data_IF_676662820444
#
_entry.id   IF_676662820444
#
_cell.length_a   1.000
_cell.length_b   1.000
_cell.length_c   1.000
_cell.angle_alpha   90.00
_cell.angle_beta   90.00
_cell.angle_gamma   90.00
#
_symmetry.space_group_name_H-M   'P 1'
#
loop_
_entity.id
_entity.type
_entity.pdbx_description
1 polymer ?
#
# COMPACT_ATOMS: atom_id res chain seq x y z
N UNK A 1 -29.01 9.91 -6.81
CA UNK A 1 -28.14 9.32 -5.96
C UNK A 1 -28.33 7.36 -6.86
N UNK A 2 -28.05 6.89 -6.50
CA UNK A 2 -27.61 5.22 -7.31
C UNK A 2 -28.21 4.72 -6.65
N UNK A 3 -29.51 3.93 -6.79
CA UNK A 3 -29.60 3.00 -5.80
C UNK A 3 -28.73 1.61 -5.77
N UNK A 4 -29.22 0.64 -4.58
CA UNK A 4 -27.79 -0.34 -4.49
C UNK A 4 -28.05 -1.01 -5.28
N UNK A 5 -28.59 -1.66 -6.02
CA UNK A 5 -28.61 -2.10 -7.34
C UNK A 5 -27.82 -1.84 -8.84
N UNK A 6 -28.16 -0.30 -8.74
CA UNK A 6 -27.17 -0.14 -9.82
C UNK A 6 -26.05 -0.01 -9.45
N UNK A 7 -25.29 0.18 -8.55
CA UNK A 7 -23.83 -0.29 -7.75
C UNK A 7 -23.45 -2.08 -8.01
N UNK A 8 -24.60 -2.42 -7.85
CA UNK A 8 -24.12 -4.19 -7.62
C UNK A 8 -23.92 -4.36 -9.36
N UNK A 9 -25.06 -4.31 -10.53
CA UNK A 9 -25.41 -4.53 -11.75
C UNK A 9 -23.40 -3.38 -12.15
N UNK A 10 -23.05 -2.50 -11.93
CA UNK A 10 -22.00 -1.76 -11.99
C UNK A 10 -20.86 -2.78 -12.00
N UNK A 11 -19.90 -3.02 -10.78
CA UNK A 11 -19.46 -4.00 -10.26
C UNK A 11 -19.53 -5.30 -10.89
N UNK A 12 -20.85 -5.82 -11.30
CA UNK A 12 -21.01 -7.38 -11.31
C UNK A 12 -20.41 -7.26 -13.52
N UNK A 13 -21.02 -6.22 -13.58
CA UNK A 13 -21.10 -6.12 -15.78
C UNK A 13 -19.76 -5.63 -15.71
N UNK A 14 -18.72 -4.11 -15.46
CA UNK A 14 -18.22 -2.99 -15.88
C UNK A 14 -16.76 -2.99 -14.81
N UNK A 15 -17.29 -3.46 -13.60
CA UNK A 15 -15.83 -3.33 -12.33
C UNK A 15 -14.96 -3.88 -12.64
N UNK A 16 -13.57 -2.83 -12.55
CA UNK A 16 -12.12 -2.86 -12.68
C UNK A 16 -11.16 -2.97 -11.71
N UNK A 17 -10.50 -3.93 -12.01
CA UNK A 17 -9.49 -3.92 -10.77
C UNK A 17 -8.85 -3.40 -9.86
N UNK A 18 -8.76 -2.17 -9.87
CA UNK A 18 -8.61 -1.01 -9.18
C UNK A 18 -9.80 -0.43 -8.74
N UNK A 19 -11.38 -0.89 -8.76
CA UNK A 19 -12.27 -0.48 -8.26
C UNK A 19 -12.46 -1.31 -6.99
N UNK A 20 -11.60 -3.19 -7.25
CA UNK A 20 -11.80 -3.96 -6.18
C UNK A 20 -10.64 -3.36 -5.21
N UNK A 21 -9.96 -2.99 -5.36
CA UNK A 21 -8.62 -2.30 -4.59
C UNK A 21 -9.27 -1.12 -3.87
N UNK A 22 -9.66 -0.79 -4.19
CA UNK A 22 -10.43 0.83 -3.69
C UNK A 22 -11.32 0.88 -2.74
N UNK A 23 -12.16 -0.42 -3.04
CA UNK A 23 -13.36 -0.95 -1.91
C UNK A 23 -12.93 -1.91 -0.73
N UNK A 24 -11.90 -2.35 -0.87
CA UNK A 24 -11.04 -3.21 0.44
C UNK A 24 -10.70 -1.91 1.87
N UNK A 25 -10.52 -0.78 1.24
CA UNK A 25 -10.95 0.01 2.23
C UNK A 25 -11.85 1.03 2.65
N UNK A 26 -12.53 0.24 1.94
CA UNK A 26 -14.51 1.56 1.96
C UNK A 26 -14.91 1.66 3.16
N UNK A 27 -15.41 2.03 3.97
CA UNK A 27 -16.60 2.37 5.37
C UNK A 27 -17.65 3.31 5.09
N UNK A 28 -18.74 2.84 5.77
CA UNK A 28 -19.61 3.90 6.45
C UNK A 28 -19.17 5.12 7.16
N UNK A 29 -19.06 6.07 6.59
CA UNK A 29 -18.61 7.09 7.62
C UNK A 29 -19.62 8.50 7.74
N UNK A 30 -20.79 8.46 7.41
CA UNK A 30 -21.80 9.40 7.46
C UNK A 30 -23.30 9.07 6.80
N UNK A 31 -24.36 9.24 7.21
CA UNK A 31 -25.56 8.91 6.77
C UNK A 31 -26.26 7.49 7.22
N UNK A 32 -27.36 6.78 6.62
CA UNK A 32 -28.14 5.56 7.52
C UNK A 32 -27.13 4.14 7.74
N UNK A 33 -26.96 4.09 8.75
CA UNK A 33 -26.18 2.50 8.75
C UNK A 33 -26.63 1.48 8.26
N UNK A 34 -28.11 1.55 8.56
CA UNK A 34 -28.86 0.37 7.48
C UNK A 34 -28.57 0.35 5.53
N UNK A 35 -28.30 1.25 5.46
CA UNK A 35 -28.18 1.68 3.93
C UNK A 35 -26.72 1.17 3.88
N UNK A 36 -25.73 1.88 4.28
CA UNK A 36 -24.44 1.78 4.52
C UNK A 36 -23.88 0.36 4.83
N UNK A 37 -24.65 -0.60 5.55
CA UNK A 37 -24.51 -1.75 5.71
C UNK A 37 -24.80 -2.73 4.68
N UNK A 38 -26.10 -2.52 3.89
CA UNK A 38 -27.04 -3.09 2.71
C UNK A 38 -25.74 -3.17 1.91
N UNK A 39 -25.20 -1.69 1.50
CA UNK A 39 -24.27 -1.24 0.25
C UNK A 39 -22.88 -2.25 0.59
N UNK A 40 -22.55 -2.47 1.55
CA UNK A 40 -21.31 -3.31 2.25
C UNK A 40 -21.55 -4.84 2.01
N UNK A 41 -22.95 -5.37 2.21
CA UNK A 41 -22.65 -6.58 1.65
C UNK A 41 -23.08 -6.80 0.46
N UNK A 42 -23.79 -6.03 -0.50
CA UNK A 42 -24.21 -5.62 -1.44
C UNK A 42 -23.03 -5.78 -2.42
N UNK A 43 -21.89 -5.43 -2.13
CA UNK A 43 -20.44 -5.43 -2.79
C UNK A 43 -19.68 -6.03 -2.56
N UNK A 44 -19.63 -6.89 -1.19
CA UNK A 44 -18.92 -7.88 -0.85
C UNK A 44 -18.40 -9.32 -1.52
N UNK A 45 -19.54 -9.80 -2.42
CA UNK A 45 -19.22 -11.06 -3.36
C UNK A 45 -18.54 -9.97 -4.86
N UNK A 46 -18.79 -9.11 -5.24
CA UNK A 46 -17.45 -8.09 -6.17
C UNK A 46 -15.82 -8.07 -5.39
N UNK A 47 -15.99 -7.45 -4.21
CA UNK A 47 -14.66 -7.49 -3.72
C UNK A 47 -13.84 -8.82 -3.88
N UNK A 48 -14.42 -9.78 -2.86
CA UNK A 48 -14.02 -10.95 -2.37
C UNK A 48 -14.67 -11.74 -2.55
N UNK A 49 -14.04 -12.37 -4.01
CA UNK A 49 -14.46 -13.25 -5.24
C UNK A 49 -14.60 -15.12 -4.28
N UNK A 50 -15.74 -16.17 -4.10
CA UNK A 50 -15.82 -16.99 -3.66
C UNK A 50 -14.52 -18.27 -3.88
N UNK A 51 -14.15 -17.63 -4.88
CA UNK A 51 -12.53 -18.41 -5.36
C UNK A 51 -11.67 -18.01 -5.39
N UNK A 52 -10.28 -18.27 -4.99
CA UNK A 52 -9.29 -17.62 -5.04
C UNK A 52 -8.88 -18.14 -6.74
N UNK A 53 -8.63 -16.58 -7.06
CA UNK A 53 -7.87 -16.16 -8.82
C UNK A 53 -6.63 -15.87 -8.37
N UNK A 54 -5.61 -16.69 -8.74
CA UNK A 54 -4.71 -16.27 -8.91
C UNK A 54 -4.15 -15.57 -9.73
N UNK A 55 -4.77 -15.26 -10.75
CA UNK A 55 -4.54 -13.75 -12.12
C UNK A 55 -5.11 -12.50 -11.44
N UNK A 56 -5.51 -12.57 -10.18
CA UNK A 56 -5.49 -11.06 -9.54
C UNK A 56 -3.98 -10.52 -9.01
N UNK A 57 -3.62 -11.52 -8.73
CA UNK A 57 -1.58 -10.94 -8.50
C UNK A 57 -1.29 -10.32 -9.46
N UNK A 58 -1.57 -11.16 -10.58
CA UNK A 58 -0.71 -10.72 -11.73
C UNK A 58 -1.09 -9.31 -12.46
N UNK A 59 -3.23 -9.12 -12.28
CA UNK A 59 -3.44 -7.73 -12.71
C UNK A 59 -2.82 -6.51 -11.59
N UNK A 60 -2.25 -7.04 -10.18
CA UNK A 60 -2.10 -5.99 -9.55
C UNK A 60 -1.07 -5.74 -9.93
N UNK A 61 0.14 -6.55 -10.15
CA UNK A 61 1.31 -6.47 -10.48
C UNK A 61 1.58 -5.54 -12.07
N UNK A 62 0.86 -5.98 -12.81
CA UNK A 62 0.45 -5.21 -14.25
C UNK A 62 0.10 -3.76 -13.84
N UNK A 63 -0.75 -3.60 -13.04
CA UNK A 63 -1.29 -2.21 -12.49
C UNK A 63 0.06 -1.35 -12.30
N UNK A 64 0.99 -2.39 -11.43
CA UNK A 64 2.50 -1.54 -10.70
C UNK A 64 3.39 -1.14 -11.60
N UNK A 65 3.36 -2.12 -12.41
CA UNK A 65 4.24 -1.81 -13.51
C UNK A 65 3.77 -0.21 -14.54
N UNK A 66 2.56 -0.13 -14.52
CA UNK A 66 2.15 1.22 -15.24
C UNK A 66 2.18 2.39 -14.49
N UNK A 67 1.82 2.00 -13.47
CA UNK A 67 2.40 3.47 -12.22
C UNK A 67 3.75 3.93 -12.65
N UNK A 68 4.85 2.61 -12.65
CA UNK A 68 5.64 2.89 -12.42
C UNK A 68 6.73 3.45 -13.61
N UNK A 69 5.98 2.84 -15.22
CA UNK A 69 6.59 3.24 -16.30
C UNK A 69 5.83 4.90 -16.00
N UNK A 70 4.90 5.45 -15.92
CA UNK A 70 4.19 6.59 -15.84
C UNK A 70 5.15 7.41 -14.91
N UNK A 71 5.63 7.04 -13.42
CA UNK A 71 6.51 7.69 -12.58
C UNK A 71 8.13 7.79 -13.28
N UNK A 72 8.39 7.03 -13.93
CA UNK A 72 9.93 7.26 -14.88
C UNK A 72 9.49 8.40 -15.58
N UNK A 73 8.44 8.31 -16.56
CA UNK A 73 8.71 9.19 -17.62
C UNK A 73 8.59 11.00 -17.13
N UNK A 74 7.77 10.88 -16.18
CA UNK A 74 7.64 12.15 -15.39
C UNK A 74 8.94 12.74 -14.68
N UNK A 75 10.35 11.49 -14.85
CA UNK A 75 11.41 12.05 -14.04
C UNK A 75 11.24 12.19 -12.68
N UNK A 76 10.89 11.12 -11.94
CA UNK A 76 9.95 11.37 -10.78
C UNK A 76 10.40 9.92 -10.10
N UNK A 77 11.41 9.24 -10.03
CA UNK A 77 11.37 7.43 -9.86
C UNK A 77 11.95 7.53 -8.36
N UNK A 78 13.03 8.49 -8.59
CA UNK A 78 14.06 8.34 -7.25
C UNK A 78 13.62 9.25 -6.23
N UNK A 79 13.76 8.47 -5.47
CA UNK A 79 13.39 9.25 -3.91
C UNK A 79 11.72 9.46 -3.59
N UNK A 80 10.56 8.64 -4.16
CA UNK A 80 9.97 8.90 -4.40
C UNK A 80 8.77 7.79 -3.13
N UNK A 81 8.68 8.15 -1.77
CA UNK A 81 8.30 7.46 -0.73
C UNK A 81 7.04 6.77 -1.37
N UNK A 82 6.23 6.86 -1.63
CA UNK A 82 5.03 6.22 -1.96
C UNK A 82 5.03 5.86 -3.15
N UNK A 83 5.23 5.94 -4.31
CA UNK A 83 4.59 5.13 -5.60
C UNK A 83 6.74 4.72 -6.19
N UNK A 84 7.63 5.08 -5.38
CA UNK A 84 9.02 4.56 -5.87
C UNK A 84 8.97 2.52 -5.68
N UNK A 85 10.34 2.59 -5.92
CA UNK A 85 10.27 0.98 -5.80
C UNK A 85 10.34 0.43 -4.03
N UNK A 86 9.67 -0.64 -4.55
CA UNK A 86 10.02 -0.28 -2.27
C UNK A 86 9.14 -0.04 -1.67
N UNK A 87 8.79 1.78 -2.22
CA UNK A 87 7.42 2.28 -1.44
C UNK A 87 6.37 1.71 -0.90
N UNK A 88 5.65 2.79 -0.15
CA UNK A 88 4.58 2.25 0.41
C UNK A 88 3.44 1.59 -0.32
N UNK A 89 3.28 2.23 -1.67
CA UNK A 89 2.10 1.53 -2.17
C UNK A 89 2.07 -0.26 -3.11
N UNK A 90 3.45 -0.30 -2.79
CA UNK A 90 4.18 -2.17 -2.92
C UNK A 90 4.08 -2.82 -1.66
N UNK A 91 3.88 -2.22 -0.57
CA UNK A 91 3.69 -3.02 0.77
C UNK A 91 1.89 -3.23 0.82
N UNK A 92 1.08 -1.65 0.33
CA UNK A 92 -0.18 -1.72 0.08
C UNK A 92 -0.87 -2.82 -0.50
N UNK A 93 -0.12 -2.96 -1.97
CA UNK A 93 -0.38 -3.76 -2.88
C UNK A 93 -0.19 -5.72 -2.53
N UNK A 94 1.16 -5.58 -1.80
CA UNK A 94 1.18 -7.11 -1.27
C UNK A 94 -0.05 -7.47 -0.59
N UNK A 95 -0.69 -6.62 0.55
CA UNK A 95 -1.89 -6.92 1.66
C UNK A 95 -2.79 -6.99 0.63
N UNK A 96 -3.15 -5.94 -0.26
CA UNK A 96 -4.53 -5.92 -1.06
C UNK A 96 -4.09 -7.34 -1.92
N UNK A 97 -3.04 -7.66 -2.37
CA UNK A 97 -3.05 -8.60 -3.14
C UNK A 97 -3.57 -10.42 -2.56
N UNK A 98 -3.08 -10.31 -1.03
CA UNK A 98 -3.67 -11.85 0.20
C UNK A 98 -4.87 -11.42 0.12
N UNK A 99 -5.62 -9.95 0.58
CA UNK A 99 -6.81 -9.95 0.50
C UNK A 99 -7.72 -10.37 -0.07
N UNK A 100 -7.50 -9.72 -1.44
CA UNK A 100 -8.19 -10.26 -2.83
C UNK A 100 -8.23 -11.80 -2.94
N UNK A 101 -7.11 -12.22 -2.87
CA UNK A 101 -7.18 -13.95 -3.40
C UNK A 101 -7.96 -14.63 -2.62
N UNK A 102 -7.79 -14.25 -1.41
CA UNK A 102 -8.34 -15.33 -0.23
C UNK A 102 -8.96 -14.90 0.55
N UNK A 103 -9.53 -13.55 0.63
CA UNK A 103 -10.82 -13.04 1.33
C UNK A 103 -12.32 -13.06 1.17
N UNK A 104 -12.48 -14.19 0.28
CA UNK A 104 -13.30 -14.86 -0.27
C UNK A 104 -13.87 -16.22 0.79
N UNK A 105 -12.66 -16.68 1.34
CA UNK A 105 -12.32 -17.52 2.08
C UNK A 105 -12.88 -17.45 3.59
N UNK A 106 -13.62 -18.43 3.92
CA UNK A 106 -14.35 -18.99 5.51
C UNK A 106 -13.48 -17.99 6.70
N UNK A 107 -14.09 -17.36 7.51
CA UNK A 107 -12.92 -16.24 8.25
C UNK A 107 -12.26 -15.53 8.42
N UNK A 108 -11.94 -14.85 6.48
CA UNK A 108 -11.16 -13.91 6.38
C UNK A 108 -12.18 -12.59 6.66
N UNK A 109 -11.63 -11.89 8.04
CA UNK A 109 -11.79 -10.35 7.69
C UNK A 109 -11.79 -9.49 6.44
N UNK A 110 -12.76 -8.54 6.63
CA UNK A 110 -12.42 -6.88 5.71
C UNK A 110 -11.90 -6.41 6.61
N UNK A 111 -10.60 -6.53 6.85
CA UNK A 111 -9.56 -5.53 7.38
C UNK A 111 -9.15 -4.46 6.50
N UNK A 112 -9.45 -3.09 6.99
CA UNK A 112 -8.81 -1.65 6.47
C UNK A 112 -7.61 -1.28 6.86
N UNK A 113 -6.78 -1.58 8.08
CA UNK A 113 -5.59 -1.52 8.38
C UNK A 113 -4.76 -2.12 7.89
N UNK A 114 -3.78 -1.77 7.49
CA UNK A 114 -2.52 -2.25 6.70
C UNK A 114 -1.68 -3.38 7.35
N UNK A 115 -1.63 -2.82 8.91
CA UNK A 115 -0.81 -2.98 9.72
C UNK A 115 -1.65 -4.46 10.27
N UNK A 116 -3.13 -4.33 10.42
CA UNK A 116 -3.54 -5.58 11.00
C UNK A 116 -3.76 -6.41 10.26
N UNK A 117 -4.09 -6.52 8.56
CA UNK A 117 -3.57 -7.29 7.92
C UNK A 117 -2.97 -7.72 8.03
N UNK A 118 -1.39 -7.13 8.11
CA UNK A 118 0.16 -7.85 7.24
C UNK A 118 0.28 -9.23 8.91
N UNK A 119 -0.48 -8.30 10.05
CA UNK A 119 -0.37 -9.24 11.03
C UNK A 119 -1.76 -10.82 10.96
N UNK A 120 -2.71 -10.39 10.28
CA UNK A 120 -3.68 -11.39 9.79
C UNK A 120 -3.17 -12.85 9.27
N UNK A 121 -2.39 -12.01 8.24
CA UNK A 121 -1.63 -12.85 6.85
C UNK A 121 -0.46 -13.65 7.00
N UNK A 122 0.52 -12.84 8.39
CA UNK A 122 1.65 -13.85 9.04
C UNK A 122 1.32 -15.27 9.43
N UNK A 123 0.10 -14.60 10.84
CA UNK A 123 -0.94 -15.42 11.64
C UNK A 123 -1.34 -16.85 10.60
N UNK A 124 -1.64 -16.59 9.28
CA UNK A 124 -2.42 -17.86 8.67
C UNK A 124 -0.66 -18.12 7.55
N UNK A 125 0.20 -17.94 7.80
CA UNK A 125 1.53 -18.47 7.10
C UNK A 125 1.74 -18.14 6.04
N UNK A 126 0.87 -17.15 5.63
CA UNK A 126 1.21 -16.60 3.89
C UNK A 126 2.44 -15.84 3.45
N UNK A 127 2.67 -15.08 4.80
CA UNK A 127 4.21 -14.33 5.26
C UNK A 127 4.47 -15.18 6.37
N UNK A 128 6.30 -14.92 6.47
CA UNK A 128 6.54 -15.67 7.62
C UNK A 128 6.46 -14.43 8.27
N UNK A 129 7.03 -14.33 9.45
CA UNK A 129 6.88 -13.58 10.99
C UNK A 129 8.12 -12.36 10.36
N UNK A 130 8.99 -12.91 10.12
CA UNK A 130 10.33 -11.94 9.69
C UNK A 130 10.09 -10.72 8.49
N UNK A 131 9.35 -11.53 7.41
CA UNK A 131 7.86 -10.67 6.51
C UNK A 131 7.51 -9.64 6.81
N UNK A 132 6.70 -10.09 7.30
CA UNK A 132 5.63 -9.35 8.15
C UNK A 132 6.23 -7.98 9.58
N UNK A 133 7.24 -8.35 10.03
CA UNK A 133 7.72 -7.39 10.25
C UNK A 133 8.39 -6.81 9.90
N UNK A 134 9.23 -6.49 9.07
CA UNK A 134 9.97 -6.22 8.01
C UNK A 134 9.41 -5.11 6.87
N UNK A 135 8.02 -6.09 6.70
CA UNK A 135 6.96 -5.07 5.94
C UNK A 135 6.28 -3.83 6.55
N UNK A 136 5.94 -4.12 8.35
CA UNK A 136 5.26 -3.49 8.85
C UNK A 136 5.96 -2.49 9.36
N UNK A 137 7.59 -2.64 10.23
CA UNK A 137 8.89 -1.50 10.21
C UNK A 137 8.78 -0.86 8.87
N UNK A 138 8.95 -1.36 7.64
CA UNK A 138 8.66 -0.40 6.64
C UNK A 138 7.79 0.44 6.07
N UNK A 139 6.59 -0.11 6.70
CA UNK A 139 5.26 0.84 6.35
C UNK A 139 5.45 1.90 7.17
N UNK A 140 5.72 1.73 8.68
CA UNK A 140 5.72 2.84 9.57
C UNK A 140 6.56 3.68 9.19
N UNK A 141 7.59 3.66 9.31
CA UNK A 141 8.97 4.53 8.49
C UNK A 141 8.78 4.90 7.31
N UNK A 142 8.05 4.33 6.39
CA UNK A 142 7.73 4.97 5.23
C UNK A 142 6.77 6.34 5.07
N UNK A 143 5.66 5.90 6.34
CA UNK A 143 4.31 6.35 6.38
C UNK A 143 4.75 8.13 6.92
N UNK A 144 5.83 7.56 8.24
CA UNK A 144 6.04 9.06 8.92
C UNK A 144 6.67 10.25 7.89
N UNK A 145 7.80 9.55 7.07
CA UNK A 145 8.93 10.05 6.14
C UNK A 145 7.57 11.18 5.46
N UNK A 146 6.79 10.01 4.95
CA UNK A 146 5.55 10.85 3.72
C UNK A 146 5.15 12.18 4.68
N UNK A 147 5.22 11.58 6.11
CA UNK A 147 4.14 13.26 6.65
C UNK A 147 4.84 14.06 7.12
N UNK A 148 6.18 13.90 6.98
CA UNK A 148 7.21 14.79 7.69
C UNK A 148 7.89 15.85 6.54
N UNK A 149 7.38 15.21 5.02
CA UNK A 149 8.04 15.44 3.94
C UNK A 149 6.81 16.33 3.62
N UNK A 150 5.11 16.13 3.59
CA UNK A 150 4.56 17.28 3.56
C UNK A 150 4.57 18.01 4.37
N UNK A 151 5.03 17.74 5.50
CA UNK A 151 4.41 19.31 6.92
C UNK A 151 5.60 19.83 6.48
N UNK A 152 6.26 19.61 5.95
CA UNK A 152 7.72 20.90 5.90
C UNK A 152 7.85 21.64 4.46
N UNK A 153 6.60 20.82 3.62
CA UNK A 153 6.48 21.76 1.95
C UNK A 153 5.55 22.32 1.79
N UNK A 154 4.32 22.30 2.73
CA UNK A 154 3.18 22.69 2.83
C UNK A 154 2.19 22.14 1.67
N UNK A 155 2.71 21.14 0.84
CA UNK A 155 2.60 20.59 -0.49
C UNK A 155 2.20 19.44 -0.41
N UNK A 156 1.39 18.48 -1.14
CA UNK A 156 1.17 16.98 -1.20
C UNK A 156 2.46 16.95 -2.01
N UNK A 157 3.38 16.48 -1.54
CA UNK A 157 4.88 15.77 -2.13
C UNK A 157 5.28 14.54 -1.38
N UNK A 158 5.28 13.60 -2.56
CA UNK A 158 6.07 12.47 -2.02
C UNK A 158 7.86 11.87 -2.11
N UNK A 159 8.51 12.58 -2.38
CA UNK A 159 9.46 13.14 -3.10
C UNK A 159 10.66 13.76 -1.87
N UNK A 160 11.04 12.65 -1.50
CA UNK A 160 12.50 13.29 0.08
C UNK A 160 13.00 13.94 -0.80
N UNK A 161 13.37 15.51 -0.08
CA UNK A 161 13.84 16.55 -0.93
C UNK A 161 15.67 16.79 -1.38
N UNK A 162 15.88 16.97 -2.63
CA UNK A 162 17.32 16.81 -2.91
C UNK A 162 18.45 17.37 -2.37
N UNK A 163 18.34 18.93 -1.51
CA UNK A 163 19.48 19.13 -0.84
C UNK A 163 20.13 18.96 1.01
N UNK A 164 20.93 18.75 0.72
CA UNK A 164 21.77 17.81 1.40
C UNK A 164 20.95 18.33 2.76
N UNK A 165 21.28 19.65 3.05
CA UNK A 165 20.63 20.26 4.45
C UNK A 165 19.21 19.97 4.42
N UNK A 166 18.38 20.06 3.65
CA UNK A 166 17.02 19.41 3.88
C UNK A 166 16.26 18.30 3.93
N UNK A 167 17.42 17.13 3.81
CA UNK A 167 17.44 15.98 3.85
C UNK A 167 17.79 15.53 5.25
N UNK A 168 18.74 16.53 5.92
CA UNK A 168 19.23 16.58 7.43
C UNK A 168 18.27 16.71 8.13
N UNK A 169 17.44 18.05 7.57
CA UNK A 169 16.17 18.64 8.77
C UNK A 169 15.17 17.44 8.83
N UNK A 170 14.65 17.09 8.02
CA UNK A 170 13.96 15.89 7.77
C UNK A 170 14.62 14.32 8.59
N UNK A 171 15.81 14.34 8.27
CA UNK A 171 16.51 13.23 9.36
C UNK A 171 15.90 13.45 11.02
N UNK A 172 16.31 15.35 11.53
CA UNK A 172 15.91 15.24 12.67
C UNK A 172 14.62 15.20 13.44
N UNK A 173 13.96 15.54 12.26
CA UNK A 173 12.19 15.27 12.47
C UNK A 173 11.65 14.06 12.78
N UNK A 174 12.72 13.02 11.95
CA UNK A 174 12.63 11.38 12.36
C UNK A 174 13.32 11.17 13.52
N UNK A 175 14.00 11.78 14.34
CA UNK A 175 14.52 11.37 15.30
C UNK A 175 15.81 10.83 14.89
N UNK A 176 16.94 10.86 13.89
CA UNK A 176 17.78 10.62 13.28
C UNK A 176 19.20 11.84 13.19
N UNK A 177 20.26 11.19 13.83
CA UNK A 177 21.20 12.51 13.89
C UNK A 177 22.57 11.52 14.19
N UNK A 178 23.35 12.42 13.20
CA UNK A 178 25.08 12.68 13.92
C UNK A 178 25.81 13.86 13.60
N UNK A 179 27.13 13.30 13.70
CA UNK A 179 27.59 14.55 13.98
C UNK A 179 27.92 16.09 13.34
N UNK A 180 27.44 15.82 11.36
CA UNK A 180 27.31 16.44 10.73
C UNK A 180 26.18 16.37 9.90
N UNK A 181 25.78 17.47 8.48
CA UNK A 181 24.40 17.42 7.77
C UNK A 181 24.75 16.70 7.24
N UNK A 182 26.07 16.16 6.91
CA UNK A 182 26.04 15.30 5.69
C UNK A 182 25.87 13.81 5.98
N UNK A 183 26.48 13.38 7.17
CA UNK A 183 26.18 12.61 8.00
C UNK A 183 24.92 11.83 8.16
N UNK A 184 24.14 12.86 8.53
CA UNK A 184 22.99 12.83 9.33
C UNK A 184 21.94 12.75 8.24
N UNK A 185 22.31 13.33 6.50
CA UNK A 185 21.22 13.25 5.56
C UNK A 185 21.77 11.74 5.09
N UNK A 186 22.85 10.98 4.82
CA UNK A 186 23.24 10.01 4.35
C UNK A 186 22.37 8.98 5.56
N UNK A 187 22.44 9.48 7.01
CA UNK A 187 21.72 8.45 7.87
C UNK A 187 20.10 8.31 7.09
N UNK A 188 19.73 9.15 6.95
CA UNK A 188 17.83 9.25 6.35
C UNK A 188 17.70 8.15 5.35
N UNK A 189 19.29 8.46 3.94
CA UNK A 189 18.86 7.85 2.77
C UNK A 189 19.08 6.35 3.17
N UNK A 190 20.08 6.22 3.45
CA UNK A 190 20.47 4.41 4.32
C UNK A 190 19.50 3.73 4.97
N UNK A 191 18.54 4.33 5.98
CA UNK A 191 17.26 3.62 6.10
C UNK A 191 16.32 3.41 5.33
N UNK A 192 16.00 5.35 4.24
CA UNK A 192 15.40 4.53 3.34
C UNK A 192 15.50 3.61 2.44
N UNK A 193 16.64 3.12 2.04
CA UNK A 193 17.38 2.23 0.72
C UNK A 193 17.05 1.01 1.60
N UNK A 194 17.29 0.49 3.00
CA UNK A 194 17.27 -0.38 3.73
C UNK A 194 15.67 -0.85 3.93
N UNK A 195 14.63 0.05 3.64
CA UNK A 195 13.65 -0.41 4.14
C UNK A 195 12.89 -0.53 2.53
N UNK A 196 13.53 0.20 1.54
CA UNK A 196 12.66 0.16 0.11
C UNK A 196 13.22 -1.47 -0.81
N UNK A 197 14.57 -1.89 0.03
CA UNK A 197 15.14 -3.26 -0.58
C UNK A 197 14.26 -4.35 0.12
N UNK A 198 14.06 -4.19 1.73
CA UNK A 198 13.52 -5.35 1.98
C UNK A 198 12.26 -5.40 1.51
N UNK A 199 11.32 -4.13 1.54
CA UNK A 199 9.95 -4.48 0.88
C UNK A 199 9.91 -4.85 -0.89
N UNK A 200 10.96 -4.59 -1.65
CA UNK A 200 11.29 -5.06 -3.13
C UNK A 200 11.83 -6.63 -3.47
N UNK A 201 12.46 -6.66 -2.13
CA UNK A 201 12.29 -8.47 -2.08
C UNK A 201 11.29 -8.81 -1.55
N UNK A 202 10.48 -8.31 -0.86
CA UNK A 202 9.28 -9.47 -0.58
C UNK A 202 8.16 -9.23 -1.59
N UNK A 203 8.12 -8.48 -2.47
CA UNK A 203 6.96 -7.64 -3.26
C UNK A 203 7.44 -8.89 -4.56
N UNK A 204 9.12 -9.04 -5.00
CA UNK A 204 9.29 -9.48 -6.16
C UNK A 204 9.11 -11.16 -5.35
N UNK A 205 9.10 -11.60 -4.24
CA UNK A 205 8.65 -13.32 -4.02
C UNK A 205 7.22 -13.49 -4.05
N UNK A 206 6.43 -12.49 -3.56
CA UNK A 206 4.84 -12.62 -3.92
C UNK A 206 4.35 -12.55 -4.87
N UNK A 207 4.99 -11.40 -5.81
CA UNK A 207 3.92 -11.49 -7.13
C UNK A 207 4.70 -12.37 -8.23
N UNK A 208 6.04 -12.92 -8.09
CA UNK A 208 7.02 -13.14 -9.19
C UNK A 208 6.56 -14.71 -8.63
N UNK A 209 6.84 -15.40 -7.73
CA UNK A 209 6.41 -17.06 -7.69
C UNK A 209 4.92 -17.33 -8.26
N UNK A 210 3.58 -16.35 -8.37
CA UNK A 210 2.52 -16.44 -8.58
C UNK A 210 2.41 -16.26 -10.18
N UNK A 211 3.75 -16.30 -10.98
CA UNK A 211 3.43 -16.45 -12.43
C UNK A 211 4.17 -17.25 -12.71
#
# INVERSE_FOLDING_TARGET
ANAIEGYQWHYKSQGQMWERQALLKSRVCAGCNNVGNQFTEAIRPYVFHPESDPLILYDIHHMREKIGRALLERGSSDYHVKLGTGGIREIEFIVQGFQLVYGGMQGWPWERSTLKALAWIADHGYLTDSEAADLSEAYLFLRDLENRIQMSSDQQTHKIPQKTRAQAVLARMMGLSAETEEATAALLLSWHQKHTTSVRTIYDRVFHSAM
#
